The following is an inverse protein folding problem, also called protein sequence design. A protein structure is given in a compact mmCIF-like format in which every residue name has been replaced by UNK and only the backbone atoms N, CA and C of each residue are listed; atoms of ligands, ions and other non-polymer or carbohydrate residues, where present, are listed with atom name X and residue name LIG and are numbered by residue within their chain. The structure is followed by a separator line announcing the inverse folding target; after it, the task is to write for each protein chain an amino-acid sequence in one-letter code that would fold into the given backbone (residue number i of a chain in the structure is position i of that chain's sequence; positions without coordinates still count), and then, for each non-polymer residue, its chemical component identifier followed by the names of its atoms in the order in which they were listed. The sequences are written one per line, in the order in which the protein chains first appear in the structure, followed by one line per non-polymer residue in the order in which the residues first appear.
data_IF_929571706686
#
_entry.id   IF_929571706686
#
_cell.length_a   1.000
_cell.length_b   1.000
_cell.length_c   1.000
_cell.angle_alpha   90.00
_cell.angle_beta   90.00
_cell.angle_gamma   90.00
#
_symmetry.space_group_name_H-M   'P 1'
#
loop_
_entity.id
_entity.type
_entity.pdbx_description
1 polymer ?
#
# COMPACT_ATOMS: atom_id res chain seq x y z
N UNK A 1 -1.40 -9.33 12.72
CA UNK A 1 -0.60 -9.73 11.28
C UNK A 1 0.35 -10.69 12.04
N UNK A 2 0.43 -11.88 11.79
CA UNK A 2 1.25 -13.10 12.44
C UNK A 2 1.97 -13.40 11.51
N UNK A 3 2.61 -12.74 10.61
CA UNK A 3 2.88 -13.46 9.44
C UNK A 3 4.00 -13.07 9.02
N UNK A 4 5.39 -13.46 8.87
CA UNK A 4 6.31 -12.95 8.35
C UNK A 4 6.68 -11.84 6.95
N UNK A 5 7.48 -10.69 7.25
CA UNK A 5 7.43 -9.90 5.65
C UNK A 5 7.33 -10.67 4.56
N UNK A 6 8.28 -11.35 4.21
CA UNK A 6 8.20 -12.48 2.66
C UNK A 6 7.10 -12.94 2.48
N UNK A 7 6.06 -13.77 3.39
CA UNK A 7 4.75 -14.09 2.98
C UNK A 7 4.05 -13.21 2.69
N UNK A 8 3.82 -11.92 3.37
CA UNK A 8 3.15 -11.54 2.90
C UNK A 8 3.52 -10.75 1.40
N UNK A 9 4.66 -10.28 1.31
CA UNK A 9 5.22 -9.63 -0.43
C UNK A 9 4.88 -10.74 -1.09
N UNK A 10 4.97 -12.24 -0.88
CA UNK A 10 4.78 -13.52 -1.80
C UNK A 10 3.01 -13.36 -1.69
N UNK A 11 2.16 -13.05 -0.74
CA UNK A 11 0.71 -13.03 -0.84
C UNK A 11 0.25 -12.26 -1.95
N UNK A 12 1.00 -10.58 -1.85
CA UNK A 12 0.46 -9.82 -2.87
C UNK A 12 1.32 -9.70 -3.81
N UNK A 13 2.39 -10.67 -4.43
CA UNK A 13 2.94 -10.92 -5.93
C UNK A 13 1.76 -11.32 -6.66
N UNK A 14 0.65 -11.61 -6.68
CA UNK A 14 -0.27 -12.42 -7.40
C UNK A 14 -1.02 -11.39 -8.21
N UNK A 15 -1.27 -11.23 -9.22
CA UNK A 15 -2.13 -10.06 -9.75
C UNK A 15 -3.60 -10.70 -9.99
N UNK A 16 -4.00 -11.48 -9.54
CA UNK A 16 -5.32 -11.54 -9.10
C UNK A 16 -6.05 -10.72 -7.83
N UNK A 17 -4.58 -11.22 -7.08
CA UNK A 17 -4.99 -10.71 -5.48
C UNK A 17 -4.75 -9.48 -5.65
N UNK A 18 -4.37 -8.39 -6.34
CA UNK A 18 -3.43 -7.34 -6.48
C UNK A 18 -5.53 -6.54 -6.58
N UNK A 19 -5.51 -7.39 -8.31
CA UNK A 19 -7.31 -6.42 -8.18
C UNK A 19 -7.93 -6.53 -7.52
N UNK A 20 -8.75 -8.04 -7.36
CA UNK A 20 -9.11 -7.75 -5.98
C UNK A 20 -8.89 -7.09 -4.44
N UNK A 21 -7.70 -6.62 -4.41
CA UNK A 21 -7.45 -5.54 -3.09
C UNK A 21 -7.92 -4.25 -3.82
N UNK A 22 -7.39 -3.81 -5.04
CA UNK A 22 -7.98 -2.41 -5.73
C UNK A 22 -9.50 -2.46 -5.58
N UNK A 23 -10.04 -3.15 -6.27
CA UNK A 23 -11.29 -3.59 -6.34
C UNK A 23 -12.55 -3.41 -4.99
N UNK A 24 -11.89 -4.07 -3.52
CA UNK A 24 -12.53 -3.55 -2.60
C UNK A 24 -11.84 -2.77 -1.64
N UNK A 25 -10.81 -2.03 -2.28
CA UNK A 25 -10.59 -0.60 -1.80
C UNK A 25 -11.50 0.58 -2.81
N UNK A 26 -12.04 0.24 -4.01
CA UNK A 26 -12.56 1.57 -4.54
C UNK A 26 -14.31 1.21 -4.68
N UNK A 27 -14.13 0.06 -4.39
CA UNK A 27 -15.91 0.10 -4.33
C UNK A 27 -16.69 -0.41 -2.72
N UNK A 28 -15.58 -0.64 -2.09
CA UNK A 28 -15.95 -1.34 -0.46
C UNK A 28 -16.47 -2.30 0.05
N UNK A 29 -16.88 -3.15 1.12
CA UNK A 29 -16.87 -4.23 0.96
C UNK A 29 -18.09 -5.30 0.02
N UNK A 30 -17.41 -6.29 -0.13
CA UNK A 30 -18.29 -7.25 -1.44
C UNK A 30 -17.97 -8.61 -1.11
N UNK A 31 -19.09 -8.95 -1.93
CA UNK A 31 -19.36 -10.87 -1.80
C UNK A 31 -18.64 -11.45 -3.51
N UNK A 32 -18.10 -12.62 -2.43
CA UNK A 32 -17.09 -13.39 -3.69
C UNK A 32 -17.89 -13.43 -5.09
N UNK A 33 -19.53 -13.62 -5.10
CA UNK A 33 -20.32 -13.59 -6.12
C UNK A 33 -19.91 -12.62 -7.17
N UNK A 34 -20.11 -11.28 -6.66
CA UNK A 34 -19.62 -9.84 -7.64
C UNK A 34 -18.32 -9.63 -7.61
N UNK A 35 -17.22 -9.99 -6.88
CA UNK A 35 -15.77 -10.37 -7.18
C UNK A 35 -15.56 -10.97 -7.99
N UNK A 36 -15.97 -11.58 -8.68
CA UNK A 36 -15.39 -13.20 -9.20
C UNK A 36 -16.30 -12.37 -10.92
N UNK A 37 -17.67 -11.81 -10.58
CA UNK A 37 -18.41 -11.61 -12.26
C UNK A 37 -17.62 -9.76 -12.35
N UNK A 38 -16.63 -9.07 -11.54
CA UNK A 38 -16.15 -8.05 -11.77
C UNK A 38 -15.25 -8.32 -12.59
N UNK A 39 -14.11 -9.60 -11.89
CA UNK A 39 -12.95 -9.87 -12.33
C UNK A 39 -12.53 -10.35 -13.21
N UNK A 40 -13.84 -11.16 -14.16
CA UNK A 40 -14.20 -12.43 -14.98
C UNK A 40 -13.42 -13.27 -14.68
N UNK A 41 -13.18 -13.82 -13.04
CA UNK A 41 -12.93 -15.42 -13.19
C UNK A 41 -14.08 -16.14 -12.08
N UNK A 42 -13.93 -17.65 -12.21
CA UNK A 42 -14.86 -18.14 -11.44
C UNK A 42 -14.94 -17.96 -9.76
N UNK A 43 -15.89 -17.92 -9.59
CA UNK A 43 -16.68 -17.85 -7.96
C UNK A 43 -15.67 -18.61 -6.46
N UNK A 44 -15.22 -19.82 -7.36
CA UNK A 44 -14.37 -20.60 -6.82
C UNK A 44 -12.38 -19.90 -6.36
N UNK A 45 -12.42 -20.26 -7.44
CA UNK A 45 -10.59 -19.27 -7.83
C UNK A 45 -11.15 -17.78 -6.83
N UNK A 46 -11.89 -17.08 -6.92
CA UNK A 46 -12.05 -15.92 -6.22
C UNK A 46 -12.11 -16.18 -4.87
N UNK A 47 -12.72 -17.35 -4.11
CA UNK A 47 -12.75 -17.76 -3.08
C UNK A 47 -11.44 -18.45 -2.66
N UNK A 48 -10.64 -19.05 -3.17
CA UNK A 48 -9.47 -19.17 -2.85
C UNK A 48 -8.07 -18.25 -2.17
N UNK A 49 -8.73 -17.04 -3.23
CA UNK A 49 -7.54 -15.92 -3.41
C UNK A 49 -8.13 -15.26 -2.17
N UNK A 50 -9.26 -15.09 -2.36
CA UNK A 50 -9.70 -14.61 0.23
C UNK A 50 -9.63 -15.26 0.86
N UNK A 51 -9.27 -16.79 0.86
CA UNK A 51 -9.24 -17.25 1.75
C UNK A 51 -7.47 -16.91 1.99
N UNK A 52 -6.69 -16.91 1.18
CA UNK A 52 -5.21 -16.46 1.31
C UNK A 52 -5.16 -15.77 1.93
N UNK A 53 -5.73 -14.27 1.07
CA UNK A 53 -5.34 -13.04 1.59
C UNK A 53 -5.94 -12.88 2.96
N UNK A 54 -7.12 -13.23 3.85
CA UNK A 54 -7.96 -13.31 4.97
C UNK A 54 -6.68 -14.41 6.05
N UNK A 55 -6.39 -15.15 5.34
CA UNK A 55 -5.11 -15.67 6.34
C UNK A 55 -3.64 -15.12 6.60
N UNK A 56 -3.46 -14.11 5.43
CA UNK A 56 -2.73 -13.16 5.45
C UNK A 56 -3.00 -12.15 6.44
N UNK A 57 -4.24 -11.81 6.60
CA UNK A 57 -4.77 -10.64 7.63
C UNK A 57 -4.98 -9.49 6.72
N UNK A 58 -4.86 -9.76 5.71
CA UNK A 58 -4.65 -8.04 4.65
C UNK A 58 -6.21 -8.06 4.37
N UNK A 59 -7.13 -8.83 4.01
CA UNK A 59 -8.95 -8.50 4.05
C UNK A 59 -9.42 -9.47 5.42
N UNK A 60 -10.47 -8.70 5.56
CA UNK A 60 -11.46 -9.33 6.90
C UNK A 60 -12.55 -9.54 6.17
N UNK A 61 -13.60 -10.37 6.70
CA UNK A 61 -15.11 -11.35 5.84
C UNK A 61 -15.89 -10.75 7.82
N UNK A 62 -16.95 -10.31 7.59
CA UNK A 62 -17.91 -9.88 8.44
C UNK A 62 -19.14 -10.82 8.05
N UNK A 63 -19.82 -12.06 8.93
CA UNK A 63 -20.91 -12.65 8.25
C UNK A 63 -22.51 -11.64 8.49
N UNK A 64 -22.84 -11.13 7.49
CA UNK A 64 -24.04 -10.48 7.57
C UNK A 64 -25.29 -11.25 7.17
N UNK A 65 -26.08 -11.56 8.26
CA UNK A 65 -27.31 -13.21 7.89
C UNK A 65 -26.68 -14.23 6.38
N UNK A 66 -27.05 -14.08 5.48
CA UNK A 66 -26.54 -15.01 4.41
C UNK A 66 -25.87 -14.47 3.93
N UNK A 67 -25.23 -13.43 4.07
CA UNK A 67 -23.77 -13.04 3.27
C UNK A 67 -22.65 -12.60 3.98
N UNK A 68 -21.37 -12.92 3.15
CA UNK A 68 -20.17 -12.68 3.62
C UNK A 68 -19.68 -11.75 2.75
N UNK A 69 -19.91 -10.92 3.26
CA UNK A 69 -18.75 -9.37 2.55
C UNK A 69 -17.67 -9.89 2.83
N UNK A 70 -16.20 -9.33 2.58
CA UNK A 70 -14.83 -8.78 2.27
C UNK A 70 -15.02 -7.74 2.13
N UNK A 71 -13.43 -7.14 3.12
CA UNK A 71 -13.42 -5.77 3.22
C UNK A 71 -11.72 -5.75 3.07
N UNK A 72 -10.90 -4.68 3.18
CA UNK A 72 -9.66 -4.67 3.67
C UNK A 72 -9.59 -4.47 4.99
N UNK A 73 -8.57 -4.62 5.85
CA UNK A 73 -8.07 -4.72 6.78
C UNK A 73 -6.99 -3.47 6.90
N UNK A 74 -7.55 -2.10 7.03
CA UNK A 74 -6.53 -1.16 6.98
C UNK A 74 -5.21 -1.20 8.06
N UNK A 75 -5.64 -1.14 8.92
CA UNK A 75 -4.42 -1.94 10.09
C UNK A 75 -3.45 -2.60 9.30
N UNK A 76 -3.65 -3.45 8.74
CA UNK A 76 -2.74 -4.43 8.17
C UNK A 76 -2.51 -3.74 7.11
N UNK A 77 -2.75 -3.51 5.87
CA UNK A 77 -2.22 -2.55 4.65
C UNK A 77 -1.80 -1.27 4.92
N UNK A 78 -1.81 -0.39 6.89
CA UNK A 78 -0.72 0.50 6.90
C UNK A 78 0.36 -0.05 6.84
N UNK A 79 0.21 -1.60 8.52
CA UNK A 79 1.80 -2.29 8.47
C UNK A 79 2.29 -2.63 7.41
N UNK A 80 1.71 -3.16 6.01
CA UNK A 80 2.35 -4.00 5.19
C UNK A 80 3.10 -2.99 4.41
N UNK A 81 2.69 -1.41 4.24
CA UNK A 81 3.25 -0.31 3.56
C UNK A 81 4.38 0.13 4.32
N UNK A 82 4.48 -0.13 5.56
CA UNK A 82 5.71 0.42 6.71
C UNK A 82 6.83 -0.29 6.32
N UNK A 83 6.38 -1.72 6.35
CA UNK A 83 7.40 -2.91 6.33
C UNK A 83 8.25 -2.94 4.79
N UNK A 84 7.15 -2.69 3.57
CA UNK A 84 7.47 -2.35 1.88
C UNK A 84 8.74 -1.12 1.95
N UNK A 85 8.26 -0.41 2.79
CA UNK A 85 9.06 1.05 2.97
C UNK A 85 10.43 0.85 3.45
N UNK A 86 10.22 0.17 4.93
CA UNK A 86 11.49 0.13 5.56
C UNK A 86 12.48 -1.37 4.41
N UNK A 87 12.07 -2.22 3.78
CA UNK A 87 12.85 -3.41 2.97
C UNK A 87 13.66 -2.19 1.83
N UNK A 88 12.30 -1.05 1.10
CA UNK A 88 12.89 -0.69 0.25
C UNK A 88 12.94 0.76 -0.07
N UNK A 89 13.74 1.36 1.42
CA UNK A 89 14.51 2.16 1.50
C UNK A 89 16.09 2.38 1.07
N UNK A 90 16.55 2.61 0.08
CA UNK A 90 18.10 2.95 0.52
C UNK A 90 18.85 3.30 1.03
N UNK A 91 19.63 2.03 2.20
CA UNK A 91 20.57 2.78 2.87
C UNK A 91 21.96 2.45 2.81
N UNK A 92 21.70 2.36 1.34
CA UNK A 92 22.92 1.62 0.82
C UNK A 92 24.09 2.62 0.42
N UNK A 93 24.01 3.88 1.15
CA UNK A 93 25.34 4.58 1.13
C UNK A 93 26.27 5.02 -0.24
N UNK A 94 25.71 4.73 -1.25
CA UNK A 94 26.42 4.80 -2.73
C UNK A 94 26.91 3.08 -2.97
N UNK A 95 27.17 2.33 -2.20
CA UNK A 95 27.39 0.91 -2.37
C UNK A 95 26.62 0.14 -3.64
N UNK A 96 25.39 0.55 -3.89
CA UNK A 96 24.53 -0.48 -5.01
C UNK A 96 24.49 0.13 -6.64
N UNK A 97 25.81 1.22 -6.66
CA UNK A 97 26.31 1.69 -8.05
C UNK A 97 26.81 0.29 -9.05
N UNK A 98 26.57 -0.41 -9.92
CA UNK A 98 27.19 -1.07 -10.57
C UNK A 98 27.50 0.26 -12.00
N UNK A 99 28.87 0.05 -11.79
CA UNK A 99 29.46 1.43 -12.51
C UNK A 99 29.90 2.28 -12.00
N UNK A 100 30.73 2.93 -11.57
CA UNK A 100 31.57 3.59 -11.47
C UNK A 100 32.45 4.28 -12.67
N UNK A 101 31.40 4.45 -13.93
CA UNK A 101 32.37 5.39 -14.88
C UNK A 101 31.80 6.61 -14.72
N UNK A 102 32.34 7.70 -13.81
CA UNK A 102 32.19 9.07 -13.78
C UNK A 102 30.76 9.51 -13.02
N UNK A 103 31.27 10.54 -12.03
CA UNK A 103 29.89 10.61 -10.97
C UNK A 103 29.43 12.13 -11.43
N UNK A 104 27.87 11.63 -12.36
CA UNK A 104 27.10 12.17 -12.89
C UNK A 104 26.27 12.25 -11.89
N UNK A 105 26.87 13.35 -10.63
CA UNK A 105 25.94 13.77 -9.42
C UNK A 105 24.82 14.75 -10.45
N UNK A 106 23.34 14.28 -10.78
CA UNK A 106 22.46 14.93 -10.91
C UNK A 106 22.62 16.04 -10.95
N UNK A 107 22.23 16.92 -12.13
CA UNK A 107 22.40 18.18 -12.38
C UNK A 107 21.65 19.23 -11.45
N UNK A 108 21.94 20.45 -10.69
CA UNK A 108 22.33 21.07 -10.00
C UNK A 108 20.72 21.57 -10.08
N UNK A 109 20.37 21.57 -11.42
CA UNK A 109 18.61 21.74 -11.65
C UNK A 109 17.89 21.09 -11.14
N UNK A 110 17.98 19.68 -11.19
CA UNK A 110 17.39 18.62 -10.63
C UNK A 110 16.71 19.14 -8.88
N UNK A 111 18.07 19.22 -8.49
CA UNK A 111 18.55 19.33 -7.09
C UNK A 111 17.54 20.53 -6.63
N UNK A 112 17.48 21.57 -7.00
CA UNK A 112 17.24 23.13 -6.90
C UNK A 112 15.90 22.83 -7.54
N UNK A 113 15.28 22.00 -8.22
CA UNK A 113 14.27 21.41 -8.27
C UNK A 113 13.18 20.98 -7.16
N UNK A 114 13.88 19.91 -6.17
CA UNK A 114 13.48 18.93 -5.54
C UNK A 114 13.41 19.97 -3.93
N UNK A 115 14.67 20.96 -3.95
CA UNK A 115 14.81 21.66 -2.42
C UNK A 115 13.07 23.17 -2.89
N UNK A 116 12.44 23.35 -4.03
CA UNK A 116 11.94 23.86 -3.79
C UNK A 116 10.10 22.80 -3.74
N UNK A 117 10.05 22.41 -3.86
CA UNK A 117 9.08 21.30 -3.62
C UNK A 117 8.88 20.98 -2.29
N UNK A 118 10.25 20.48 -1.74
CA UNK A 118 9.93 20.30 -0.33
C UNK A 118 9.96 21.68 0.54
N UNK A 119 10.30 22.52 0.21
CA UNK A 119 9.88 23.70 0.42
C UNK A 119 8.63 24.26 0.67
N UNK A 120 7.96 24.03 -0.31
CA UNK A 120 6.26 23.94 0.13
C UNK A 120 5.94 22.76 0.65
N UNK A 121 6.28 22.27 0.44
CA UNK A 121 5.20 20.94 1.54
C UNK A 121 5.45 21.45 2.67
N UNK A 122 6.68 21.58 3.27
CA UNK A 122 6.80 22.43 4.84
C UNK A 122 5.99 23.44 5.09
N UNK A 123 5.68 24.40 3.94
CA UNK A 123 4.90 25.42 3.83
C UNK A 123 3.79 25.00 4.32
N UNK A 124 2.63 24.22 3.53
CA UNK A 124 1.57 23.58 3.68
C UNK A 124 1.48 22.73 5.44
N UNK A 125 2.58 22.28 5.84
CA UNK A 125 2.92 21.73 7.22
C UNK A 125 2.47 22.74 7.95
N UNK A 126 3.59 23.46 7.95
CA UNK A 126 3.32 24.63 8.91
C UNK A 126 2.52 25.69 9.30
N UNK A 127 1.59 26.12 7.85
CA UNK A 127 0.07 26.30 7.84
C UNK A 127 -0.53 25.45 8.78
N UNK A 128 -0.71 23.88 8.65
CA UNK A 128 -1.92 23.56 9.43
C UNK A 128 -1.57 23.36 10.82
N UNK A 129 0.02 23.30 10.78
CA UNK A 129 0.34 23.90 12.57
C UNK A 129 0.17 25.01 13.47
N UNK A 130 -0.33 26.19 12.79
CA UNK A 130 -1.02 27.42 12.84
C UNK A 130 -2.36 27.30 13.40
N UNK A 131 -2.88 26.73 12.16
CA UNK A 131 -4.44 26.41 12.22
C UNK A 131 -5.12 25.57 13.33
N UNK A 132 -4.43 24.66 14.13
CA UNK A 132 -4.83 23.85 14.56
C UNK A 132 -4.10 24.10 16.25
N UNK A 133 -3.26 25.30 16.10
CA UNK A 133 -2.43 25.70 17.18
C UNK A 133 -3.67 27.33 17.55
N UNK A 134 -4.36 27.70 16.74
CA UNK A 134 -5.21 28.75 16.81
C UNK A 134 -6.87 28.09 17.45
N UNK A 135 -7.03 27.08 16.82
CA UNK A 135 -7.95 26.54 17.89
C UNK A 135 -8.55 25.66 18.92
N UNK A 136 -7.50 25.65 19.89
CA UNK A 136 -7.13 24.90 20.96
C UNK A 136 -6.54 26.65 21.98
N UNK A 137 -6.89 27.71 21.42
CA UNK A 137 -7.40 28.63 22.81
C UNK A 137 -8.62 29.08 22.28
#
# INVERSE_FOLDING_TARGET
MNVEPSEIFKVLSVETRFKIIELLKSQGPMGAKVISATIGITTAAVSQHLKILKQAGLIRSERKGYWIPYSIDEKAMEKCRQLLTEVCTCGCQGTGGFNKSEPERSNLVSLKQYETELKNELGIVRQRLKELSTEKN
#
